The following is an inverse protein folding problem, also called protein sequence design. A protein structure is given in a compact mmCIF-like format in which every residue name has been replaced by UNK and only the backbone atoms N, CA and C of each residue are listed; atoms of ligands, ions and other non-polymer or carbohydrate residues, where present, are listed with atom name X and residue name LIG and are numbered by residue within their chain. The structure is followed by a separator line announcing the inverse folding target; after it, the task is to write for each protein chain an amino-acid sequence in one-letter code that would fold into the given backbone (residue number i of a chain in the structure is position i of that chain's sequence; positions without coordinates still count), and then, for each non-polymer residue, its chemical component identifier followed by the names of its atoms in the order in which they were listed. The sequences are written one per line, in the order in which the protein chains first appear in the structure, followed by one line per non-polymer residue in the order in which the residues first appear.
data_IF_559656313144
#
_entry.id   IF_559656313144
#
_cell.length_a   1.000
_cell.length_b   1.000
_cell.length_c   1.000
_cell.angle_alpha   90.00
_cell.angle_beta   90.00
_cell.angle_gamma   90.00
#
_symmetry.space_group_name_H-M   'P 1'
#
loop_
_entity.id
_entity.type
_entity.pdbx_description
1 polymer ?
#
# COMPACT_ATOMS: atom_id res chain seq x y z
N UNK A 1 -6.04 54.57 -4.46
CA UNK A 1 -7.47 54.26 -4.19
C UNK A 1 -7.33 52.69 -3.67
N UNK A 2 -8.24 52.72 -2.47
CA UNK A 2 -8.61 51.13 -2.32
C UNK A 2 -9.98 50.82 -1.77
N UNK A 3 -10.54 50.26 -2.25
CA UNK A 3 -12.10 49.21 -2.54
C UNK A 3 -12.69 49.08 -0.45
N UNK A 4 -13.76 49.46 -0.30
CA UNK A 4 -14.16 49.13 1.00
C UNK A 4 -15.00 47.90 0.45
N UNK A 5 -14.39 46.51 1.66
CA UNK A 5 -15.49 45.44 1.67
C UNK A 5 -14.78 44.15 1.61
N UNK A 6 -13.95 44.44 0.82
CA UNK A 6 -12.82 42.88 1.24
C UNK A 6 -11.99 42.78 2.41
N UNK A 7 -12.19 41.96 3.26
CA UNK A 7 -11.09 41.70 4.02
C UNK A 7 -9.82 40.77 3.53
N UNK A 8 -8.30 41.03 3.67
CA UNK A 8 -7.60 41.18 3.42
C UNK A 8 -7.42 39.32 3.67
N UNK A 9 -7.07 38.58 2.60
CA UNK A 9 -6.53 37.18 2.36
C UNK A 9 -5.39 36.90 3.45
N UNK A 10 -5.56 35.73 4.00
CA UNK A 10 -4.98 34.83 5.25
C UNK A 10 -3.40 35.23 5.13
N UNK A 11 -2.84 35.17 3.95
CA UNK A 11 -1.40 35.54 3.28
C UNK A 11 -1.17 36.63 3.53
N UNK A 12 -2.09 37.74 3.07
CA UNK A 12 -1.65 39.36 3.47
C UNK A 12 -2.28 39.92 5.09
N UNK A 13 -3.03 39.14 5.39
CA UNK A 13 -3.39 39.23 6.85
C UNK A 13 -1.92 38.94 7.81
N UNK A 14 -2.03 37.32 7.46
CA UNK A 14 -0.43 37.05 8.03
C UNK A 14 0.90 37.98 8.01
N UNK A 15 1.21 38.16 6.67
CA UNK A 15 2.46 39.08 6.30
C UNK A 15 2.47 40.47 6.92
N UNK A 16 1.10 40.86 7.24
CA UNK A 16 0.78 42.52 7.70
C UNK A 16 0.68 43.35 6.16
N UNK A 17 0.54 42.85 4.86
CA UNK A 17 0.37 43.47 3.88
C UNK A 17 -0.64 43.72 3.31
N UNK A 18 -0.75 45.16 2.70
CA UNK A 18 -1.70 45.75 1.90
C UNK A 18 -1.93 44.44 0.94
N UNK A 19 -3.56 43.67 0.54
CA UNK A 19 -4.00 43.37 -0.22
C UNK A 19 -4.29 43.81 -1.54
N UNK A 20 -3.64 43.38 -2.70
CA UNK A 20 -4.19 44.03 -3.97
C UNK A 20 -5.16 43.18 -4.10
N UNK A 21 -5.83 43.91 -5.64
CA UNK A 21 -7.24 43.11 -6.64
C UNK A 21 -6.43 42.04 -6.61
N UNK A 22 -5.27 41.76 -7.59
CA UNK A 22 -4.53 41.06 -8.23
C UNK A 22 -3.68 39.90 -7.47
N UNK A 23 -3.87 39.74 -6.05
CA UNK A 23 -3.19 39.04 -5.39
C UNK A 23 -3.26 37.34 -5.44
N UNK A 24 -1.98 36.79 -5.98
CA UNK A 24 -1.78 35.70 -6.40
C UNK A 24 -2.51 34.50 -5.34
N UNK A 25 -2.38 34.97 -4.01
CA UNK A 25 -2.68 34.12 -2.94
C UNK A 25 -4.23 34.55 -2.64
N UNK A 26 -4.92 35.33 -2.87
CA UNK A 26 -6.19 35.36 -2.52
C UNK A 26 -7.34 34.75 -2.89
N UNK A 27 -7.59 34.25 -4.11
CA UNK A 27 -8.06 33.07 -4.63
C UNK A 27 -7.96 31.51 -3.91
N UNK A 28 -6.82 31.50 -3.02
CA UNK A 28 -6.55 29.78 -2.63
C UNK A 28 -6.68 30.07 -0.80
N UNK A 29 -6.25 31.37 -0.49
CA UNK A 29 -6.09 31.24 1.45
C UNK A 29 -7.02 32.48 1.80
N UNK A 30 -8.66 32.60 1.69
CA UNK A 30 -9.24 32.69 2.10
C UNK A 30 -9.79 33.59 3.50
N UNK A 31 -9.69 34.40 4.12
CA UNK A 31 -9.64 35.53 5.23
C UNK A 31 -9.65 34.69 6.41
N UNK A 32 -10.85 33.29 6.18
CA UNK A 32 -11.56 32.79 6.98
C UNK A 32 -10.70 30.88 7.60
N UNK A 33 -9.85 30.83 6.59
CA UNK A 33 -8.72 29.72 7.15
C UNK A 33 -7.64 30.90 7.00
N UNK A 34 -7.01 31.30 8.22
CA UNK A 34 -5.46 31.53 8.43
C UNK A 34 -5.00 30.65 8.64
N UNK A 35 -4.98 29.72 9.44
CA UNK A 35 -4.35 28.14 9.20
C UNK A 35 -3.41 27.77 8.76
N UNK A 36 -4.53 27.31 7.13
CA UNK A 36 -4.35 26.87 6.11
C UNK A 36 -2.81 27.84 5.35
N UNK A 37 -2.94 29.33 5.28
CA UNK A 37 -1.47 29.70 4.88
C UNK A 37 -0.42 29.87 5.86
N UNK A 38 -1.05 29.97 7.31
CA UNK A 38 0.64 29.75 8.60
C UNK A 38 1.01 28.41 8.24
N UNK A 39 0.77 27.76 8.13
CA UNK A 39 1.81 26.84 7.79
C UNK A 39 2.32 26.52 6.77
N UNK A 40 1.65 26.17 5.48
CA UNK A 40 2.51 26.84 4.57
C UNK A 40 3.65 27.94 4.07
N UNK A 41 2.98 28.53 5.36
CA UNK A 41 4.27 29.65 5.25
C UNK A 41 5.67 29.37 6.34
N UNK A 42 4.76 28.61 7.09
CA UNK A 42 6.10 27.93 7.65
C UNK A 42 7.12 27.10 7.27
N UNK A 43 6.53 25.93 6.41
CA UNK A 43 7.76 25.09 5.84
C UNK A 43 7.42 25.31 4.47
N UNK A 44 7.26 25.91 3.50
CA UNK A 44 7.99 26.32 2.23
C UNK A 44 8.14 27.77 2.19
N UNK A 45 7.45 28.84 3.07
CA UNK A 45 7.71 30.11 2.88
C UNK A 45 6.57 31.13 1.39
N UNK A 46 6.42 32.27 1.89
CA UNK A 46 5.80 33.28 0.99
C UNK A 46 6.26 33.01 -0.32
N UNK A 47 7.29 33.15 -0.38
CA UNK A 47 8.25 33.81 -1.61
C UNK A 47 8.02 32.14 -2.63
N UNK A 48 9.11 31.40 -1.86
CA UNK A 48 8.86 30.03 -2.89
C UNK A 48 6.92 29.73 -3.21
N UNK A 49 6.32 29.88 -2.37
CA UNK A 49 5.00 29.68 -2.49
C UNK A 49 3.80 30.18 -3.88
N UNK A 50 4.81 31.85 -4.02
CA UNK A 50 4.41 32.41 -5.05
C UNK A 50 5.04 32.24 -6.25
N UNK A 51 6.28 31.81 -6.26
CA UNK A 51 7.24 31.49 -7.49
C UNK A 51 6.57 30.04 -8.32
N UNK A 52 6.14 29.18 -7.12
CA UNK A 52 5.85 27.82 -7.33
C UNK A 52 4.50 27.35 -8.01
N UNK A 53 3.42 28.66 -7.76
CA UNK A 53 2.24 29.20 -8.36
C UNK A 53 2.14 30.05 -9.43
N UNK A 54 3.03 30.76 -9.34
CA UNK A 54 3.67 31.53 -11.08
C UNK A 54 4.30 30.57 -12.04
N UNK A 55 4.43 29.73 -11.76
CA UNK A 55 5.15 29.00 -12.62
C UNK A 55 4.25 27.78 -13.45
N UNK A 56 2.90 27.74 -12.46
CA UNK A 56 1.70 26.57 -12.67
C UNK A 56 0.75 27.17 -13.22
N UNK A 57 -0.17 26.61 -14.58
CA UNK A 57 -1.39 27.09 -15.14
C UNK A 57 -2.66 27.74 -14.09
N UNK A 58 -3.37 28.86 -14.45
CA UNK A 58 -4.13 28.78 -13.68
C UNK A 58 -5.22 28.16 -12.84
N UNK A 59 -5.37 26.75 -13.80
CA UNK A 59 -6.25 25.73 -13.47
C UNK A 59 -5.93 24.86 -12.18
N UNK A 60 -4.27 25.01 -12.23
CA UNK A 60 -3.78 23.39 -11.95
C UNK A 60 -3.50 24.79 -10.31
N UNK A 61 -3.35 25.33 -9.95
CA UNK A 61 -2.75 26.46 -8.63
C UNK A 61 -3.81 26.06 -7.69
N UNK A 62 -4.71 25.33 -8.01
CA UNK A 62 -6.09 25.29 -6.68
C UNK A 62 -5.63 23.93 -5.91
N UNK A 63 -5.37 23.05 -6.79
CA UNK A 63 -4.68 21.60 -6.73
C UNK A 63 -3.38 21.64 -6.19
N UNK A 64 -2.43 22.28 -6.30
CA UNK A 64 -1.09 22.95 -6.37
C UNK A 64 -0.85 23.01 -4.39
N UNK A 65 -2.22 24.31 -3.92
CA UNK A 65 -2.48 24.77 -3.20
C UNK A 65 -2.81 23.93 -2.05
N UNK A 66 -3.47 22.78 -2.47
CA UNK A 66 -3.92 21.40 -1.43
C UNK A 66 -3.10 20.72 -1.45
N UNK A 67 -1.78 20.35 -2.16
CA UNK A 67 -0.83 19.46 -2.20
C UNK A 67 0.24 20.20 -1.40
N UNK A 68 0.54 21.25 -1.40
CA UNK A 68 1.48 22.22 -0.37
C UNK A 68 0.68 22.59 0.98
N UNK A 69 -0.63 22.51 1.05
CA UNK A 69 -1.47 22.21 2.37
C UNK A 69 -1.26 21.13 3.06
N UNK A 70 -1.65 19.71 2.72
CA UNK A 70 -1.09 18.70 2.60
C UNK A 70 0.56 18.06 3.40
N UNK A 71 0.99 18.63 2.42
CA UNK A 71 2.85 18.03 2.77
C UNK A 71 3.05 19.52 4.10
N UNK A 72 2.81 20.63 4.02
CA UNK A 72 2.96 21.34 5.25
C UNK A 72 2.20 20.64 6.56
N UNK A 73 1.33 20.66 6.66
CA UNK A 73 0.30 19.49 7.67
C UNK A 73 1.29 18.37 8.02
N UNK A 74 1.56 17.72 7.41
CA UNK A 74 2.28 16.55 7.55
C UNK A 74 4.08 16.90 8.28
N UNK A 75 4.19 18.06 7.45
CA UNK A 75 5.90 18.05 7.97
C UNK A 75 5.63 19.08 9.47
N UNK A 76 4.60 19.66 9.93
CA UNK A 76 4.28 20.08 10.92
C UNK A 76 4.41 19.19 12.16
N UNK A 77 3.10 17.64 11.78
CA UNK A 77 2.76 16.32 12.43
C UNK A 77 4.10 15.91 12.73
N UNK A 78 5.15 15.91 11.59
CA UNK A 78 6.26 15.09 11.35
C UNK A 78 7.64 15.99 11.14
N UNK A 79 8.49 16.50 12.17
CA UNK A 79 9.46 17.06 11.47
C UNK A 79 10.54 16.57 10.85
N UNK A 80 10.88 15.38 10.88
CA UNK A 80 11.46 14.57 10.31
C UNK A 80 11.07 13.73 8.94
N UNK A 81 10.56 13.16 8.74
CA UNK A 81 9.99 12.74 7.66
C UNK A 81 8.28 13.72 7.06
N UNK A 82 7.95 13.89 7.76
CA UNK A 82 6.24 14.43 7.49
C UNK A 82 5.66 13.86 6.28
N UNK A 83 5.07 14.15 5.04
CA UNK A 83 4.63 12.93 4.13
C UNK A 83 5.44 11.83 3.89
N UNK A 84 6.79 11.66 3.72
CA UNK A 84 7.50 10.67 3.92
C UNK A 84 7.40 9.18 4.57
N UNK A 85 7.17 9.65 5.80
CA UNK A 85 6.53 8.68 6.55
C UNK A 85 5.53 8.01 6.55
N UNK A 86 4.64 8.57 5.65
CA UNK A 86 3.18 8.06 5.58
C UNK A 86 3.12 6.91 3.86
N UNK A 87 4.27 7.65 2.98
CA UNK A 87 4.70 7.04 2.46
C UNK A 87 5.21 5.73 2.08
N UNK A 88 6.37 5.49 2.85
CA UNK A 88 7.33 4.64 3.88
C UNK A 88 5.85 3.34 4.31
N UNK A 89 5.19 3.78 5.21
CA UNK A 89 4.37 3.03 6.18
C UNK A 89 3.10 2.60 4.89
N UNK A 90 2.82 3.17 3.93
CA UNK A 90 1.89 2.41 2.90
C UNK A 90 2.95 1.47 2.17
N UNK A 91 4.00 1.56 1.56
CA UNK A 91 4.67 0.95 0.85
C UNK A 91 5.12 -0.33 1.72
N UNK A 92 5.33 -0.15 2.93
CA UNK A 92 5.49 -1.42 3.59
C UNK A 92 3.76 -2.34 3.80
N UNK A 93 2.61 -1.71 3.90
CA UNK A 93 1.61 -2.21 3.87
C UNK A 93 1.49 -2.92 2.31
N UNK A 94 1.60 -2.21 1.42
CA UNK A 94 1.09 -3.05 -0.36
C UNK A 94 2.65 -3.96 0.20
N UNK A 95 3.65 -4.03 0.66
CA UNK A 95 4.59 -5.51 0.60
C UNK A 95 4.37 -6.77 1.01
N UNK A 96 3.77 -6.22 2.52
CA UNK A 96 3.05 -7.06 3.61
C UNK A 96 1.83 -8.07 2.55
N UNK A 97 0.74 -7.17 2.45
CA UNK A 97 -0.45 -7.54 1.62
C UNK A 97 -0.02 -8.33 0.24
N UNK A 98 1.34 -7.98 -0.52
CA UNK A 98 1.75 -8.97 -1.84
C UNK A 98 1.97 -10.37 -0.96
N UNK A 99 2.82 -10.25 0.00
CA UNK A 99 3.10 -11.29 0.77
C UNK A 99 2.23 -12.03 1.32
N UNK A 100 1.18 -11.82 1.80
CA UNK A 100 0.40 -12.88 2.29
C UNK A 100 -0.62 -13.17 1.00
N UNK A 101 -1.06 -12.21 0.12
CA UNK A 101 -1.84 -13.11 -1.22
C UNK A 101 -0.79 -13.95 -1.93
N UNK A 102 0.65 -14.04 -1.72
CA UNK A 102 1.83 -15.17 -2.68
C UNK A 102 1.38 -16.59 -1.33
N UNK A 103 1.48 -16.54 -0.45
CA UNK A 103 1.34 -17.32 0.63
C UNK A 103 -0.17 -18.15 0.44
N UNK A 104 -1.25 -17.49 0.59
CA UNK A 104 -2.13 -18.00 0.05
C UNK A 104 -2.65 -18.66 -1.15
N UNK A 105 -2.27 -17.99 -2.09
CA UNK A 105 -2.31 -18.40 -3.52
C UNK A 105 -1.30 -19.48 -3.39
N UNK A 106 0.15 -19.88 -2.86
CA UNK A 106 0.83 -20.99 -2.96
C UNK A 106 0.28 -22.41 -1.70
N UNK A 107 -0.45 -21.92 -0.89
CA UNK A 107 -1.26 -23.19 -0.01
C UNK A 107 -2.87 -23.26 -1.12
N UNK A 108 -3.35 -22.53 -1.73
CA UNK A 108 -4.71 -23.24 -2.52
C UNK A 108 -3.56 -24.12 -3.63
N UNK A 109 -2.92 -23.31 -4.79
CA UNK A 109 -2.39 -25.19 -5.09
C UNK A 109 -1.71 -26.04 -4.43
N UNK A 110 -0.93 -26.06 -3.62
CA UNK A 110 -0.58 -27.30 -2.91
C UNK A 110 -1.72 -27.92 -2.27
N UNK A 111 -2.86 -27.58 -2.23
CA UNK A 111 -4.06 -28.31 -1.70
C UNK A 111 -5.03 -28.82 -3.31
N UNK A 112 -4.95 -28.06 -4.39
CA UNK A 112 -5.80 -28.45 -5.49
C UNK A 112 -4.61 -30.41 -5.97
N UNK A 113 -3.37 -29.58 -5.77
CA UNK A 113 -2.36 -31.08 -5.93
C UNK A 113 -2.36 -31.72 -4.91
N UNK A 114 -3.41 -32.26 -3.85
CA UNK A 114 -3.54 -32.88 -3.24
C UNK A 114 -4.89 -33.56 -3.29
N UNK A 115 -5.78 -32.65 -4.18
CA UNK A 115 -7.15 -33.07 -4.54
C UNK A 115 -7.08 -34.24 -5.81
N UNK A 116 -6.15 -34.46 -6.43
CA UNK A 116 -6.24 -35.05 -7.51
C UNK A 116 -7.00 -36.90 -7.28
N UNK A 117 -8.12 -36.99 -7.38
CA UNK A 117 -9.02 -38.13 -7.26
C UNK A 117 -8.21 -39.83 -7.74
N UNK A 118 -7.96 -40.45 -6.65
CA UNK A 118 -7.48 -41.87 -7.54
C UNK A 118 -8.75 -42.58 -8.34
N UNK A 119 -8.62 -42.56 -9.85
CA UNK A 119 -9.08 -42.67 -10.58
C UNK A 119 -8.75 -44.09 -10.73
N UNK A 120 -8.61 -45.29 -9.95
CA UNK A 120 -8.51 -46.45 -10.24
C UNK A 120 -9.79 -47.63 -10.37
N UNK A 121 -10.02 -48.40 -10.61
CA UNK A 121 -10.35 -49.82 -11.11
C UNK A 121 -11.85 -49.92 -10.92
N UNK A 122 -12.53 -50.36 -11.64
CA UNK A 122 -13.62 -51.14 -12.00
C UNK A 122 -13.56 -52.05 -12.84
N UNK A 123 -13.53 -53.65 -12.37
CA UNK A 123 -12.91 -53.98 -13.04
C UNK A 123 -13.98 -55.79 -13.81
N UNK A 124 -14.06 -55.80 -14.55
CA UNK A 124 -15.17 -57.26 -15.05
C UNK A 124 -15.32 -57.00 -16.91
N UNK A 125 -14.59 -58.11 -17.61
CA UNK A 125 -14.64 -59.41 -17.38
C UNK A 125 -15.74 -60.33 -17.75
N UNK A 126 -15.69 -60.92 -18.79
CA UNK A 126 -15.15 -61.41 -19.76
C UNK A 126 -15.03 -60.93 -21.19
N UNK A 127 -14.14 -60.84 -22.25
CA UNK A 127 -13.70 -62.56 -22.86
C UNK A 127 -12.69 -62.21 -23.91
N UNK A 128 -12.33 -63.07 -24.70
CA UNK A 128 -11.05 -63.25 -25.73
C UNK A 128 -11.08 -62.75 -27.21
N UNK A 129 -10.25 -62.06 -27.86
CA UNK A 129 -8.83 -63.22 -27.99
C UNK A 129 -7.89 -62.02 -28.70
N UNK A 130 -6.56 -62.92 -28.91
CA UNK A 130 -5.78 -62.49 -29.88
C UNK A 130 -4.63 -61.62 -29.50
N UNK A 131 -3.51 -61.68 -29.75
CA UNK A 131 -2.15 -61.04 -29.28
C UNK A 131 -1.83 -59.79 -29.50
N UNK A 132 -1.61 -58.61 -28.83
CA UNK A 132 0.04 -57.81 -29.45
C UNK A 132 0.47 -57.52 -27.97
N UNK A 133 1.92 -57.02 -27.43
CA UNK A 133 2.93 -56.31 -26.95
C UNK A 133 2.95 -55.59 -25.53
N UNK A 134 3.13 -56.43 -24.76
CA UNK A 134 4.52 -55.15 -24.04
C UNK A 134 4.85 -55.47 -22.97
N UNK A 135 5.89 -55.89 -22.12
CA UNK A 135 6.18 -55.33 -20.42
C UNK A 135 4.89 -55.48 -19.62
N UNK A 136 5.29 -56.63 -19.32
CA UNK A 136 5.10 -56.63 -17.24
C UNK A 136 6.50 -56.73 -17.08
N UNK A 137 6.90 -56.45 -15.95
CA UNK A 137 8.31 -56.31 -14.89
C UNK A 137 9.11 -54.91 -15.30
N UNK A 138 9.32 -54.16 -14.25
CA UNK A 138 9.03 -54.47 -12.87
C UNK A 138 9.68 -53.20 -12.08
N UNK A 139 9.05 -53.35 -10.58
CA UNK A 139 9.44 -52.51 -9.75
C UNK A 139 9.89 -50.86 -9.74
N UNK A 140 9.61 -50.56 -9.14
CA UNK A 140 9.56 -48.91 -8.35
C UNK A 140 11.51 -48.87 -8.27
N UNK A 141 12.15 -48.43 -8.73
CA UNK A 141 13.75 -47.60 -8.03
C UNK A 141 13.54 -46.62 -7.84
N UNK A 142 13.26 -46.28 -6.38
CA UNK A 142 13.68 -45.14 -6.15
C UNK A 142 14.75 -44.42 -6.27
N UNK A 143 15.38 -43.47 -6.73
CA UNK A 143 17.07 -43.04 -6.48
C UNK A 143 16.88 -41.25 -6.58
N UNK A 144 17.19 -40.81 -6.22
CA UNK A 144 17.26 -39.70 -5.87
C UNK A 144 18.63 -38.62 -6.74
N UNK A 145 18.75 -38.00 -6.92
CA UNK A 145 19.96 -36.94 -6.88
C UNK A 145 19.36 -35.33 -5.96
N UNK A 146 20.11 -34.78 -5.46
CA UNK A 146 19.82 -33.12 -5.35
C UNK A 146 21.53 -32.83 -5.45
N UNK A 147 22.15 -31.82 -6.23
CA UNK A 147 22.98 -31.29 -6.36
C UNK A 147 23.13 -29.55 -6.54
N UNK A 148 23.58 -28.52 -5.77
CA UNK A 148 23.21 -27.22 -5.76
C UNK A 148 24.06 -26.48 -6.60
N UNK A 149 23.11 -26.20 -7.76
CA UNK A 149 23.18 -24.16 -7.73
C UNK A 149 22.02 -23.82 -8.87
N UNK A 150 21.25 -22.18 -7.86
CA UNK A 150 20.97 -21.74 -8.51
C UNK A 150 19.55 -22.00 -9.59
N UNK A 151 18.38 -21.43 -10.00
CA UNK A 151 17.23 -20.90 -10.35
C UNK A 151 16.53 -22.04 -10.21
N UNK A 152 15.03 -21.94 -9.32
CA UNK A 152 13.84 -22.63 -10.09
C UNK A 152 13.39 -24.02 -9.36
N UNK A 153 12.41 -24.10 -8.64
CA UNK A 153 11.84 -25.67 -8.45
C UNK A 153 12.41 -26.27 -6.53
N UNK A 154 12.13 -25.44 -5.73
CA UNK A 154 12.55 -26.03 -4.68
C UNK A 154 10.57 -26.92 -4.19
N UNK A 155 10.77 -28.44 -4.72
CA UNK A 155 9.81 -29.31 -3.91
C UNK A 155 10.30 -29.21 -2.45
N UNK A 156 9.13 -29.54 -1.78
CA UNK A 156 9.28 -30.17 -0.18
C UNK A 156 8.60 -31.33 -0.21
N UNK A 157 9.41 -32.55 0.28
CA UNK A 157 8.71 -33.84 0.76
C UNK A 157 7.62 -33.81 2.18
N UNK A 158 6.22 -34.11 1.57
CA UNK A 158 5.17 -34.75 2.73
C UNK A 158 6.02 -35.65 3.40
N UNK A 159 6.33 -34.98 5.14
CA UNK A 159 6.04 -36.39 6.25
C UNK A 159 5.75 -35.35 7.20
N UNK A 160 4.39 -35.17 7.72
CA UNK A 160 3.94 -34.91 8.96
C UNK A 160 4.51 -34.45 10.35
N UNK A 161 4.29 -34.11 10.66
CA UNK A 161 3.18 -33.81 12.02
C UNK A 161 2.02 -33.24 12.61
N UNK A 162 0.67 -33.60 12.50
CA UNK A 162 -0.59 -33.17 13.86
C UNK A 162 -1.33 -31.70 13.68
N UNK A 163 -2.47 -32.02 12.49
CA UNK A 163 -3.50 -30.98 13.07
C UNK A 163 -4.19 -30.76 14.12
N UNK A 164 -3.51 -29.86 15.06
CA UNK A 164 -3.67 -29.02 16.30
C UNK A 164 -4.28 -27.67 16.15
N UNK A 165 -5.84 -27.55 16.04
CA UNK A 165 -6.42 -26.32 16.14
C UNK A 165 -7.13 -26.03 17.58
N UNK A 166 -5.67 -25.02 17.91
CA UNK A 166 -5.07 -24.48 19.37
C UNK A 166 -4.32 -23.49 19.38
N UNK A 167 -5.53 -22.37 19.61
CA UNK A 167 -4.46 -20.64 19.59
C UNK A 167 -3.98 -20.86 21.18
N UNK A 168 -3.10 -20.14 21.70
CA UNK A 168 -2.67 -19.45 22.78
C UNK A 168 -2.30 -18.13 22.62
N UNK A 169 -2.88 -16.88 23.63
CA UNK A 169 -2.23 -15.62 23.30
C UNK A 169 -0.94 -15.90 24.61
N UNK A 170 -0.07 -15.28 24.07
CA UNK A 170 0.79 -14.92 25.17
C UNK A 170 2.01 -14.26 23.83
N UNK A 171 1.74 -13.19 23.97
CA UNK A 171 3.26 -11.90 23.99
C UNK A 171 2.63 -11.01 23.43
N UNK A 172 1.73 -9.52 24.65
CA UNK A 172 1.35 -8.69 24.26
C UNK A 172 2.34 -7.19 24.63
N UNK A 173 3.18 -7.21 23.69
CA UNK A 173 4.06 -6.00 23.27
C UNK A 173 3.47 -4.81 22.85
N UNK A 174 2.60 -4.35 23.65
CA UNK A 174 1.25 -3.77 23.26
C UNK A 174 1.88 -1.92 22.90
N UNK A 175 2.68 -2.02 21.61
CA UNK A 175 2.39 -0.83 20.87
C UNK A 175 1.57 -0.72 20.58
N UNK A 176 0.77 0.93 21.32
CA UNK A 176 -0.89 1.28 21.00
C UNK A 176 -0.87 1.58 19.36
N UNK A 177 -0.97 0.96 18.55
CA UNK A 177 -1.55 1.06 17.15
C UNK A 177 -2.46 2.13 17.20
N UNK A 178 -2.68 3.37 17.27
CA UNK A 178 -3.64 4.34 17.32
C UNK A 178 -4.17 4.27 15.73
N UNK A 179 -5.04 3.57 15.58
CA UNK A 179 -6.13 3.46 14.29
C UNK A 179 -6.13 4.63 13.36
N UNK A 180 -4.84 4.73 12.79
CA UNK A 180 -4.90 6.15 11.43
C UNK A 180 -6.38 5.99 10.91
N UNK A 181 -7.03 5.08 10.71
CA UNK A 181 -8.74 5.83 9.90
C UNK A 181 -9.14 6.03 10.37
N UNK A 182 -9.23 6.33 11.73
CA UNK A 182 -10.13 7.44 12.86
C UNK A 182 -9.45 8.85 12.61
N UNK A 183 -8.58 9.03 11.88
CA UNK A 183 -8.04 10.86 11.61
C UNK A 183 -8.62 11.00 9.90
N UNK A 184 -9.07 10.13 8.79
CA UNK A 184 -9.70 10.50 8.17
C UNK A 184 -11.21 11.09 7.95
N UNK A 185 -11.92 10.97 8.74
CA UNK A 185 -13.01 11.18 9.33
C UNK A 185 -13.26 12.91 10.13
N UNK A 186 -11.99 13.30 9.92
CA UNK A 186 -12.06 14.83 10.37
C UNK A 186 -11.50 15.83 9.40
N UNK A 187 -11.98 15.13 8.14
CA UNK A 187 -11.81 16.11 6.69
C UNK A 187 -13.00 16.10 5.83
N UNK A 188 -13.83 15.72 6.36
CA UNK A 188 -15.43 15.65 5.58
C UNK A 188 -16.52 16.80 6.72
#
# INVERSE_FOLDING_TARGET
MGGPGSSPCASCKLLRRRCAKDCIFAPYFPPDDPHKFAIVHKVFGASNVSKMLQELPVHQRADAVNSLVFEANARVRDPVYGCVGAISYLQNQVSQLQMQLAVAQAEILCIQMQQEPNLQSHHQILELDQDDKILLLHNNIDNCNNNSNNNLGYAMSSRQFNSNFASPNSMQMQMQMQDPLKQESLWT
#
